data_IF_842408391327
#
_entry.id   IF_842408391327
#
_cell.length_a   1.000
_cell.length_b   1.000
_cell.length_c   1.000
_cell.angle_alpha   90.00
_cell.angle_beta   90.00
_cell.angle_gamma   90.00
#
_symmetry.space_group_name_H-M   'P 1'
#
loop_
_entity.id
_entity.type
_entity.pdbx_description
1 polymer ?
#
# COMPACT_ATOMS: atom_id res chain seq x y z
N UNK A 1 26.87 10.58 16.28
CA UNK A 1 26.86 11.67 17.23
C UNK A 1 25.45 11.69 17.87
N UNK A 2 24.36 12.10 16.77
CA UNK A 2 22.94 12.38 16.95
C UNK A 2 22.53 10.94 17.81
N UNK A 3 22.73 9.46 17.42
CA UNK A 3 22.28 8.62 17.92
C UNK A 3 22.98 8.29 19.34
N UNK A 4 24.00 8.51 19.54
CA UNK A 4 24.49 8.05 20.71
C UNK A 4 23.58 9.14 21.59
N UNK A 5 23.50 11.08 21.55
CA UNK A 5 22.69 11.86 22.18
C UNK A 5 21.61 10.76 22.61
N UNK A 6 20.58 10.42 21.33
CA UNK A 6 19.73 9.65 21.94
C UNK A 6 19.55 8.63 22.54
N UNK A 7 20.43 7.66 22.87
CA UNK A 7 20.85 6.81 23.65
C UNK A 7 20.81 7.14 24.82
N UNK A 8 22.18 8.28 25.32
CA UNK A 8 22.08 8.65 26.52
C UNK A 8 21.18 9.50 26.81
N UNK A 9 20.49 9.95 26.56
CA UNK A 9 18.70 10.19 27.24
C UNK A 9 17.43 9.68 27.16
N UNK A 10 17.15 8.79 26.03
CA UNK A 10 16.23 7.70 25.75
C UNK A 10 16.18 6.47 26.71
N UNK A 11 17.93 6.11 26.59
CA UNK A 11 17.79 4.99 27.26
C UNK A 11 17.67 3.89 25.75
N UNK A 12 17.69 2.92 26.88
CA UNK A 12 17.14 1.29 25.87
C UNK A 12 16.10 1.34 25.54
N UNK A 13 14.93 1.64 24.72
CA UNK A 13 13.65 1.29 24.56
C UNK A 13 13.61 1.46 23.13
N UNK A 14 12.11 1.04 22.44
CA UNK A 14 11.66 0.68 21.53
C UNK A 14 12.04 2.38 20.04
N UNK A 15 11.77 3.14 21.03
CA UNK A 15 12.14 4.50 20.15
C UNK A 15 13.43 4.86 19.64
N UNK A 16 14.50 4.57 20.38
CA UNK A 16 15.86 4.86 20.29
C UNK A 16 16.00 3.31 18.84
N UNK A 17 15.46 1.76 19.22
CA UNK A 17 16.00 0.69 18.34
C UNK A 17 15.26 1.25 16.69
N UNK A 18 13.68 2.24 16.87
CA UNK A 18 12.89 2.89 15.70
C UNK A 18 14.43 3.17 14.88
N UNK A 19 14.95 4.59 15.88
CA UNK A 19 15.80 5.67 15.29
C UNK A 19 16.92 5.18 14.70
N UNK A 20 17.65 3.72 15.61
CA UNK A 20 19.05 3.15 14.91
C UNK A 20 18.38 2.41 13.68
N UNK A 21 17.12 1.69 13.48
CA UNK A 21 17.25 0.98 12.03
C UNK A 21 16.60 2.13 10.63
N UNK A 22 16.31 3.43 11.65
CA UNK A 22 16.04 4.49 10.48
C UNK A 22 17.08 5.14 10.25
N UNK A 23 17.94 5.70 10.88
CA UNK A 23 19.51 6.52 10.92
C UNK A 23 20.61 6.01 9.33
N UNK A 24 20.66 4.55 8.81
CA UNK A 24 21.60 4.32 8.16
C UNK A 24 20.74 4.19 6.31
N UNK A 25 19.66 3.86 7.02
CA UNK A 25 18.69 4.18 5.50
C UNK A 25 18.59 5.52 5.50
N UNK A 26 18.08 6.42 6.25
CA UNK A 26 18.32 8.23 5.87
C UNK A 26 19.89 8.55 5.37
N UNK A 27 20.67 8.13 5.66
CA UNK A 27 21.84 8.22 5.07
C UNK A 27 22.18 7.73 3.67
N UNK A 28 21.32 6.94 3.06
CA UNK A 28 21.85 6.10 2.08
C UNK A 28 20.40 6.60 1.51
N UNK A 29 19.75 7.24 1.66
CA UNK A 29 18.36 7.88 0.91
C UNK A 29 19.21 9.26 0.52
N UNK A 30 20.17 9.73 1.30
CA UNK A 30 21.02 10.99 1.49
C UNK A 30 21.59 10.65 0.17
N UNK A 31 22.90 9.48 0.16
CA UNK A 31 23.79 9.12 -0.85
C UNK A 31 22.95 9.50 -2.53
N UNK A 32 22.02 8.60 -2.40
CA UNK A 32 21.18 8.33 -3.52
C UNK A 32 20.25 9.31 -4.66
N UNK A 33 20.08 10.19 -3.49
CA UNK A 33 19.63 11.40 -3.88
C UNK A 33 20.00 12.32 -4.73
N UNK A 34 19.42 12.64 -6.05
CA UNK A 34 20.36 13.80 -6.90
C UNK A 34 20.09 15.03 -6.28
N UNK A 35 21.48 16.20 -6.27
CA UNK A 35 21.75 17.42 -6.17
C UNK A 35 20.12 17.86 -5.85
N UNK A 36 19.17 17.99 -7.25
CA UNK A 36 18.14 18.56 -7.37
C UNK A 36 17.13 18.09 -6.59
N UNK A 37 17.06 17.02 -6.00
CA UNK A 37 16.43 16.17 -5.49
C UNK A 37 15.79 16.33 -3.70
N UNK A 38 14.93 16.14 -3.95
CA UNK A 38 13.50 16.10 -2.74
C UNK A 38 13.52 15.05 -1.75
N UNK A 39 13.33 14.92 -0.66
CA UNK A 39 12.93 13.68 0.22
C UNK A 39 11.80 14.15 1.10
N UNK A 40 10.98 13.43 1.20
CA UNK A 40 9.45 13.92 2.86
C UNK A 40 9.52 12.10 2.91
N UNK A 41 9.18 12.82 4.56
CA UNK A 41 9.52 11.72 5.44
C UNK A 41 8.02 11.43 6.30
N UNK A 42 7.25 11.55 6.31
CA UNK A 42 6.05 10.63 6.78
C UNK A 42 5.76 10.46 7.78
N UNK A 43 5.68 10.69 9.17
CA UNK A 43 5.50 9.94 10.07
C UNK A 43 4.51 10.69 11.19
N UNK A 44 4.05 10.05 12.10
CA UNK A 44 3.17 10.05 13.23
C UNK A 44 3.92 11.27 14.78
N UNK A 45 3.23 11.91 14.87
CA UNK A 45 3.64 13.01 15.79
C UNK A 45 4.76 11.76 17.11
N UNK A 46 4.32 10.47 17.16
CA UNK A 46 5.41 9.92 18.53
C UNK A 46 6.83 9.98 18.03
N UNK A 47 6.95 9.75 17.18
CA UNK A 47 8.18 9.57 16.56
C UNK A 47 8.93 10.79 15.67
N UNK A 48 8.26 11.79 15.34
CA UNK A 48 8.05 12.81 14.60
C UNK A 48 9.56 13.61 15.28
N UNK A 49 9.58 14.63 16.04
CA UNK A 49 10.04 15.36 16.91
C UNK A 49 12.24 14.50 16.71
N UNK A 50 12.02 13.48 16.99
CA UNK A 50 13.12 12.40 16.89
C UNK A 50 13.87 12.16 15.85
N UNK A 51 12.52 12.18 14.61
CA UNK A 51 13.02 11.85 13.13
C UNK A 51 13.49 13.35 12.36
N UNK A 52 13.25 14.49 12.96
CA UNK A 52 13.31 15.33 12.48
C UNK A 52 14.27 15.79 13.11
N UNK A 53 15.27 15.18 14.30
CA UNK A 53 16.86 16.04 15.04
C UNK A 53 17.85 14.81 13.27
N UNK A 54 17.41 13.54 13.35
CA UNK A 54 17.76 12.44 12.86
C UNK A 54 17.96 12.78 11.52
N UNK A 55 16.99 13.99 10.63
CA UNK A 55 17.04 14.27 9.60
C UNK A 55 17.91 15.59 9.43
N UNK A 56 17.73 16.42 10.42
CA UNK A 56 18.93 17.51 10.95
C UNK A 56 20.26 17.24 10.78
N UNK A 57 20.52 16.18 11.31
CA UNK A 57 21.86 15.65 11.65
C UNK A 57 21.94 14.36 10.15
N UNK A 58 21.45 14.36 9.27
CA UNK A 58 22.24 13.53 8.06
C UNK A 58 21.82 14.78 6.86
N UNK A 59 20.64 15.22 6.47
CA UNK A 59 20.51 15.91 5.39
C UNK A 59 21.31 18.00 5.71
N UNK A 60 21.31 17.93 6.69
CA UNK A 60 21.59 19.14 7.53
C UNK A 60 20.66 20.31 8.07
N UNK A 61 20.01 20.86 8.89
CA UNK A 61 18.93 21.65 8.93
C UNK A 61 18.70 22.43 8.13
N UNK A 62 19.93 23.31 7.50
CA UNK A 62 19.86 23.77 6.52
C UNK A 62 18.99 24.16 5.11
N UNK A 63 18.77 22.68 5.09
CA UNK A 63 18.10 21.72 3.73
C UNK A 63 16.48 21.58 4.03
N UNK A 64 16.04 21.66 5.22
CA UNK A 64 14.31 21.53 5.52
C UNK A 64 14.21 22.54 5.29
N UNK A 65 12.72 21.94 4.41
CA UNK A 65 12.39 23.53 3.63
C UNK A 65 11.19 23.65 4.36
N UNK A 66 10.04 22.28 4.77
CA UNK A 66 9.01 22.67 5.19
C UNK A 66 8.34 21.79 6.68
N UNK A 67 7.80 21.85 7.61
CA UNK A 67 7.37 20.70 8.23
C UNK A 67 5.53 20.61 7.50
N UNK A 68 5.25 19.73 6.91
CA UNK A 68 3.73 20.09 6.28
C UNK A 68 2.74 18.85 7.49
N UNK A 69 1.79 19.27 7.79
CA UNK A 69 0.87 19.13 9.03
C UNK A 69 -0.30 18.59 7.92
N UNK A 70 -0.27 17.04 7.75
CA UNK A 70 -1.81 16.44 7.04
C UNK A 70 -2.86 15.89 7.97
N UNK A 71 -4.13 16.30 7.75
CA UNK A 71 -5.57 16.78 8.43
C UNK A 71 -6.01 15.49 7.71
N UNK A 72 -5.94 14.21 9.60
CA UNK A 72 -6.64 13.20 9.02
C UNK A 72 -7.90 13.07 10.34
N UNK A 73 -8.02 14.02 11.06
CA UNK A 73 -9.01 14.39 12.10
C UNK A 73 -10.50 13.34 11.76
N UNK A 74 -10.69 12.66 12.33
CA UNK A 74 -11.84 11.63 12.70
C UNK A 74 -12.33 11.73 14.36
N UNK A 75 -13.12 12.93 14.21
CA UNK A 75 -13.52 13.10 15.82
C UNK A 75 -15.12 12.28 16.28
N UNK A 76 -15.08 11.25 15.87
CA UNK A 76 -15.97 10.14 16.32
C UNK A 76 -15.42 8.82 17.06
N UNK A 77 -16.54 8.32 17.18
CA UNK A 77 -16.69 6.85 17.53
C UNK A 77 -15.53 6.48 19.06
N UNK A 78 -15.12 5.41 19.40
CA UNK A 78 -14.38 5.13 20.50
C UNK A 78 -13.40 6.62 21.12
N UNK A 79 -12.20 7.17 20.20
CA UNK A 79 -11.69 8.01 20.03
C UNK A 79 -12.16 9.09 20.96
N UNK A 80 -13.12 9.44 21.04
CA UNK A 80 -14.30 10.83 21.87
C UNK A 80 -13.88 10.29 23.12
N UNK A 81 -14.22 9.12 23.78
CA UNK A 81 -14.04 8.29 24.99
C UNK A 81 -12.47 9.04 25.83
N UNK A 82 -11.80 9.14 24.83
CA UNK A 82 -10.04 9.48 25.71
C UNK A 82 -10.08 10.63 26.34
N UNK A 83 -9.67 10.28 27.83
CA UNK A 83 -9.74 12.07 28.33
C UNK A 83 -7.93 12.60 28.50
N UNK A 84 -8.18 12.60 26.37
CA UNK A 84 -6.99 13.59 26.21
C UNK A 84 -7.58 14.24 24.55
N UNK A 85 -6.84 15.16 24.72
CA UNK A 85 -6.62 15.45 22.80
C UNK A 85 -6.41 14.38 21.93
N UNK A 86 -7.36 14.51 20.94
CA UNK A 86 -7.48 13.61 19.70
C UNK A 86 -6.90 13.85 18.77
N UNK A 87 -5.75 12.98 18.11
CA UNK A 87 -4.63 12.93 17.27
C UNK A 87 -5.49 13.32 16.42
N UNK A 88 -4.98 14.63 15.05
CA UNK A 88 -5.75 14.94 14.07
C UNK A 88 -5.15 14.98 12.90
N UNK A 89 -3.53 15.03 13.70
CA UNK A 89 -2.95 14.81 12.11
C UNK A 89 -1.73 13.94 11.86
N UNK A 90 -0.87 13.84 10.73
CA UNK A 90 0.08 13.32 10.80
C UNK A 90 1.38 14.33 10.23
N UNK A 91 2.71 14.55 10.21
CA UNK A 91 3.56 15.13 10.35
C UNK A 91 4.39 14.65 8.80
N UNK A 92 4.45 15.34 8.03
CA UNK A 92 5.38 14.96 6.51
C UNK A 92 6.70 16.17 6.37
N UNK A 93 7.75 15.63 6.92
CA UNK A 93 8.96 16.53 6.95
C UNK A 93 9.58 17.05 5.75
N UNK A 94 9.69 17.77 4.77
CA UNK A 94 10.13 18.35 3.27
C UNK A 94 11.55 18.63 3.49
N UNK A 95 12.49 18.00 3.09
CA UNK A 95 13.85 18.45 2.99
C UNK A 95 14.45 18.53 1.67
N UNK A 96 15.43 18.90 1.07
CA UNK A 96 16.16 19.16 -0.28
C UNK A 96 17.83 18.42 -0.40
N UNK A 97 18.02 17.93 -1.35
CA UNK A 97 19.51 17.44 -1.03
C UNK A 97 20.48 18.79 -0.75
N UNK A 98 20.14 19.64 -1.74
CA UNK A 98 20.65 20.84 -1.97
C UNK A 98 19.96 22.31 -2.36
N UNK A 99 20.42 23.13 -2.35
CA UNK A 99 19.79 24.83 -2.25
C UNK A 99 19.39 24.75 -3.71
N UNK A 100 19.51 24.11 -4.75
CA UNK A 100 18.87 24.18 -5.91
C UNK A 100 18.14 22.96 -6.36
N UNK A 101 16.83 23.24 -6.25
CA UNK A 101 15.81 21.73 -6.47
C UNK A 101 14.75 22.10 -7.17
N UNK A 102 14.40 20.91 -7.42
CA UNK A 102 13.14 21.38 -8.36
C UNK A 102 11.67 21.00 -7.28
N UNK A 103 10.72 22.38 -7.83
CA UNK A 103 9.57 22.32 -7.36
C UNK A 103 8.70 23.39 -7.83
N UNK A 104 7.82 22.27 -8.15
CA UNK A 104 6.57 22.60 -9.01
C UNK A 104 5.25 23.44 -8.17
N UNK A 105 5.04 24.74 -7.97
CA UNK A 105 4.02 25.26 -7.25
C UNK A 105 2.55 24.41 -7.60
N UNK A 106 1.97 24.05 -6.68
CA UNK A 106 0.80 23.53 -6.75
C UNK A 106 -0.29 24.64 -6.23
N UNK A 107 -1.37 24.58 -6.99
CA UNK A 107 -2.50 25.56 -6.89
C UNK A 107 -3.59 24.55 -6.87
N UNK A 108 -4.96 24.81 -5.92
CA UNK A 108 -5.77 24.83 -5.61
C UNK A 108 -7.23 25.72 -5.77
N UNK A 109 -8.40 25.10 -6.27
CA UNK A 109 -9.34 26.73 -6.81
C UNK A 109 -9.80 27.52 -5.55
N UNK A 110 -9.97 28.35 -5.94
CA UNK A 110 -10.14 29.49 -4.57
C UNK A 110 -11.50 29.18 -3.94
N UNK A 111 -12.09 29.49 -2.92
CA UNK A 111 -13.52 28.99 -2.40
C UNK A 111 -14.55 30.54 -2.97
N UNK A 112 -15.89 29.81 -3.07
CA UNK A 112 -16.71 30.78 -3.37
C UNK A 112 -17.29 31.93 -2.61
N UNK A 113 -16.88 31.99 -1.52
CA UNK A 113 -16.54 33.31 -0.51
C UNK A 113 -15.60 34.13 -1.56
N UNK A 114 -14.26 33.40 -1.64
CA UNK A 114 -13.72 34.97 -2.27
C UNK A 114 -13.59 35.39 -3.55
N UNK A 115 -14.05 33.84 -4.76
CA UNK A 115 -14.63 34.87 -5.97
C UNK A 115 -15.94 34.97 -5.79
N UNK A 116 -17.06 35.37 -5.16
CA UNK A 116 -18.28 36.33 -4.65
C UNK A 116 -17.38 37.93 -4.44
N UNK A 117 -16.24 37.88 -3.61
CA UNK A 117 -15.81 39.28 -3.97
C UNK A 117 -15.62 40.01 -5.32
N UNK A 118 -15.36 39.29 -6.09
CA UNK A 118 -15.33 40.15 -7.78
C UNK A 118 -16.68 40.48 -8.24
N UNK A 119 -17.17 41.59 -7.56
CA UNK A 119 -18.63 41.77 -7.66
C UNK A 119 -18.98 43.38 -8.18
N UNK A 120 -17.62 43.71 -8.57
CA UNK A 120 -17.56 44.91 -9.89
C UNK A 120 -17.17 44.39 -11.35
N UNK A 121 -17.77 44.87 -12.22
CA UNK A 121 -17.35 44.94 -13.82
C UNK A 121 -16.80 46.05 -13.99
N UNK A 122 -16.05 46.14 -15.19
CA UNK A 122 -15.36 47.13 -15.74
C UNK A 122 -15.72 47.73 -17.22
N UNK A 123 -15.30 47.99 -18.16
CA UNK A 123 -15.71 48.64 -19.66
C UNK A 123 -15.57 47.47 -20.09
N UNK A 124 -14.92 46.46 -19.95
CA UNK A 124 -14.66 45.16 -21.13
C UNK A 124 -15.75 44.20 -20.05
N UNK A 125 -16.04 44.29 -19.44
CA UNK A 125 -17.11 43.64 -18.80
C UNK A 125 -16.45 42.16 -17.99
N UNK A 126 -15.05 42.60 -17.39
CA UNK A 126 -14.40 41.90 -16.65
C UNK A 126 -14.66 42.18 -15.32
N UNK A 127 -14.68 40.71 -14.46
CA UNK A 127 -15.49 41.04 -13.18
C UNK A 127 -13.89 40.85 -12.41
N UNK A 128 -14.38 41.90 -11.08
CA UNK A 128 -13.27 42.46 -10.21
C UNK A 128 -13.52 43.07 -9.16
N UNK A 129 -12.68 43.08 -7.88
CA UNK A 129 -12.35 43.40 -6.73
C UNK A 129 -11.61 44.38 -6.44
N UNK A 130 -11.37 45.55 -5.79
CA UNK A 130 -10.52 46.19 -5.39
C UNK A 130 -9.59 45.64 -4.03
N UNK A 131 -8.52 45.56 -4.79
CA UNK A 131 -7.58 44.85 -3.49
C UNK A 131 -6.27 46.05 -3.34
N UNK A 132 -6.17 46.70 -2.03
CA UNK A 132 -5.09 47.12 -1.54
C UNK A 132 -4.81 48.86 -2.59
N UNK A 133 -6.64 49.53 -3.21
CA UNK A 133 -5.78 50.16 -4.38
C UNK A 133 -6.02 50.06 -5.75
N UNK A 134 -5.76 48.73 -5.96
CA UNK A 134 -5.70 48.22 -7.56
C UNK A 134 -6.45 47.57 -7.73
N UNK A 135 -6.95 47.13 -9.10
CA UNK A 135 -8.00 46.42 -9.68
C UNK A 135 -7.53 45.12 -9.59
N UNK A 136 -8.01 43.87 -8.98
CA UNK A 136 -7.75 42.85 -9.30
C UNK A 136 -8.84 41.88 -9.78
N UNK A 137 -8.66 41.13 -11.27
CA UNK A 137 -9.41 40.96 -11.88
C UNK A 137 -9.48 39.12 -11.66
N UNK A 138 -10.76 38.74 -11.98
CA UNK A 138 -11.50 37.30 -11.20
C UNK A 138 -10.64 36.50 -12.37
N UNK A 139 -10.54 36.49 -13.67
CA UNK A 139 -9.80 35.96 -14.42
C UNK A 139 -8.85 35.43 -14.29
N UNK A 140 -7.55 36.57 -13.96
CA UNK A 140 -6.51 36.29 -14.07
C UNK A 140 -6.07 35.57 -12.37
N UNK A 141 -6.97 35.78 -11.36
CA UNK A 141 -7.09 35.01 -10.19
C UNK A 141 -7.32 33.66 -10.34
N UNK A 142 -8.32 33.44 -11.13
CA UNK A 142 -8.52 31.78 -11.59
C UNK A 142 -7.30 30.91 -12.21
N UNK A 143 -6.74 31.74 -13.30
CA UNK A 143 -5.91 31.58 -13.81
C UNK A 143 -4.67 30.91 -13.45
N UNK A 144 -4.43 31.75 -11.86
CA UNK A 144 -3.61 31.71 -11.17
C UNK A 144 -3.45 30.39 -10.22
N UNK A 145 -4.65 30.25 -9.31
CA UNK A 145 -4.93 29.84 -8.51
C UNK A 145 -4.57 30.19 -7.09
N UNK A 146 -5.36 29.68 -6.33
CA UNK A 146 -4.88 29.80 -5.17
C UNK A 146 -3.43 28.70 -4.31
N UNK A 147 -2.38 28.74 -4.13
CA UNK A 147 -1.47 28.29 -3.41
C UNK A 147 -1.90 27.55 -2.56
N UNK A 148 -0.69 26.30 -2.44
CA UNK A 148 -1.00 25.32 -1.25
C UNK A 148 0.05 25.51 -0.55
N UNK A 149 -0.81 25.80 1.17
CA UNK A 149 0.47 25.92 2.41
C UNK A 149 0.44 24.76 2.73
N UNK A 150 1.21 24.66 3.71
CA UNK A 150 1.60 23.32 4.62
C UNK A 150 1.03 22.92 5.19
N UNK A 151 -0.56 23.21 5.35
CA UNK A 151 -1.26 22.09 6.17
C UNK A 151 -2.14 21.98 5.01
N UNK A 152 -1.98 20.19 4.96
CA UNK A 152 -2.99 20.06 4.26
C UNK A 152 -4.23 19.17 4.98
N UNK A 153 -5.64 19.74 4.63
CA UNK A 153 -6.40 19.36 5.05
C UNK A 153 -7.57 18.96 3.87
N UNK A 154 -7.57 19.43 2.66
CA UNK A 154 -8.00 19.01 1.52
C UNK A 154 -7.89 17.52 0.66
N UNK A 155 -7.19 16.60 1.41
CA UNK A 155 -6.94 15.39 1.23
C UNK A 155 -7.14 14.90 2.06
N UNK A 156 -8.19 13.95 2.11
CA UNK A 156 -8.61 12.64 3.33
C UNK A 156 -8.35 11.83 3.19
N UNK A 157 -8.30 11.69 4.59
CA UNK A 157 -7.70 9.75 5.40
C UNK A 157 -8.35 8.64 5.12
N UNK A 158 -7.84 7.74 4.71
CA UNK A 158 -8.95 6.30 4.88
C UNK A 158 -9.51 6.27 6.24
N UNK A 159 -9.34 6.80 7.24
CA UNK A 159 -9.85 6.96 8.77
C UNK A 159 -11.46 7.58 8.31
N UNK A 160 -11.21 8.95 7.08
CA UNK A 160 -12.41 10.01 7.02
C UNK A 160 -13.20 9.42 6.16
N UNK A 161 -12.59 8.30 5.18
CA UNK A 161 -13.36 7.91 3.86
C UNK A 161 -12.99 6.41 4.16
N UNK A 162 -13.41 5.51 5.21
CA UNK A 162 -13.18 4.22 5.27
C UNK A 162 -13.74 2.91 3.94
N UNK A 163 -14.50 3.52 3.14
CA UNK A 163 -15.39 3.08 2.17
C UNK A 163 -14.43 3.41 0.70
N UNK A 164 -13.45 4.20 0.58
CA UNK A 164 -13.02 4.72 -0.52
C UNK A 164 -12.40 3.66 -1.04
N UNK A 165 -12.54 3.75 -2.70
CA UNK A 165 -12.62 2.61 -3.81
C UNK A 165 -11.00 1.78 -3.83
N UNK A 166 -10.49 3.23 -3.88
CA UNK A 166 -8.87 2.82 -3.89
C UNK A 166 -8.23 2.17 -2.46
N UNK A 167 -8.99 1.90 -1.44
CA UNK A 167 -9.00 0.94 -0.48
C UNK A 167 -8.30 -0.19 -0.58
N UNK A 168 -7.05 -0.86 -0.85
CA UNK A 168 -7.38 -2.06 -0.70
C UNK A 168 -7.14 -3.31 0.59
N UNK A 169 -6.77 -2.32 1.35
CA UNK A 169 -7.15 -3.06 3.32
C UNK A 169 -5.81 -3.39 3.77
N UNK A 170 -4.32 -2.76 3.08
CA UNK A 170 -3.13 -2.77 3.94
C UNK A 170 -3.35 -1.64 4.86
N UNK A 171 -3.00 -1.84 6.14
CA UNK A 171 -2.89 -1.05 6.87
C UNK A 171 -2.47 0.38 7.35
N UNK A 172 -1.41 0.49 6.09
CA UNK A 172 -0.64 1.73 6.37
C UNK A 172 -0.75 2.52 5.23
N UNK A 173 -1.55 2.02 4.43
CA UNK A 173 -2.12 2.42 3.00
C UNK A 173 -2.29 3.89 2.74
N UNK A 174 -1.83 5.03 2.51
CA UNK A 174 -2.28 5.78 2.20
C UNK A 174 -3.13 6.72 0.87
N UNK A 175 -3.85 7.49 0.69
CA UNK A 175 -4.56 8.24 -0.39
C UNK A 175 -3.88 8.42 -1.83
N UNK A 176 -4.09 7.63 -3.20
CA UNK A 176 -3.10 8.18 -4.08
C UNK A 176 -2.64 10.28 -3.79
N UNK A 177 -3.90 10.76 -3.52
CA UNK A 177 -3.45 12.33 -4.03
C UNK A 177 -2.88 12.87 -2.90
N UNK A 178 -2.33 12.37 -2.13
CA UNK A 178 -1.10 12.59 -1.38
C UNK A 178 0.23 12.22 -2.12
N UNK A 179 0.49 11.42 -2.33
CA UNK A 179 1.32 10.93 -3.22
C UNK A 179 1.32 11.97 -4.26
N UNK A 180 0.22 12.10 -5.09
CA UNK A 180 0.52 12.91 -6.50
C UNK A 180 0.77 14.21 -6.12
N UNK A 181 0.10 14.86 -4.98
CA UNK A 181 0.63 16.31 -4.75
C UNK A 181 2.14 16.61 -4.23
N UNK A 182 2.82 15.30 -3.99
CA UNK A 182 4.13 15.04 -3.13
C UNK A 182 5.19 14.94 -4.63
N UNK A 183 4.62 14.07 -6.06
CA UNK A 183 5.97 13.90 -6.49
C UNK A 183 5.27 14.80 -7.97
N UNK A 184 3.88 15.81 -8.23
CA UNK A 184 3.90 16.84 -9.06
C UNK A 184 5.31 17.65 -8.67
N UNK A 185 4.39 18.37 -7.07
CA UNK A 185 5.83 19.28 -6.39
C UNK A 185 7.04 19.06 -6.82
N UNK A 186 7.61 17.72 -6.62
CA UNK A 186 9.17 17.49 -6.51
C UNK A 186 9.76 17.09 -7.68
N UNK A 187 9.04 16.62 -8.68
CA UNK A 187 9.30 15.70 -9.73
C UNK A 187 9.05 16.87 -10.76
N UNK A 188 9.51 16.40 -12.33
CA UNK A 188 9.14 16.50 -13.64
C UNK A 188 8.86 14.84 -14.55
N UNK A 189 7.98 14.90 -15.09
CA UNK A 189 7.45 13.72 -16.37
C UNK A 189 9.15 13.17 -16.77
N UNK A 190 9.28 11.54 -16.12
CA UNK A 190 10.47 10.53 -16.76
C UNK A 190 11.70 11.03 -15.22
N UNK A 191 11.55 11.66 -14.26
CA UNK A 191 12.52 11.55 -13.08
C UNK A 191 12.47 10.29 -12.31
N UNK A 192 13.07 9.86 -11.81
CA UNK A 192 13.43 8.88 -10.71
C UNK A 192 12.42 9.07 -9.48
N UNK A 193 11.03 8.32 -8.84
CA UNK A 193 10.79 8.40 -7.63
C UNK A 193 11.10 7.09 -6.85
N UNK A 194 11.77 7.48 -5.64
CA UNK A 194 12.01 6.00 -5.00
C UNK A 194 11.22 5.82 -3.53
N UNK A 195 10.55 4.87 -3.25
CA UNK A 195 9.95 4.64 -1.98
C UNK A 195 10.39 3.14 -1.25
N UNK A 196 11.24 3.56 -0.15
CA UNK A 196 11.79 2.38 0.68
C UNK A 196 11.19 1.87 1.57
N UNK A 197 9.94 2.16 1.63
CA UNK A 197 8.42 1.51 2.38
C UNK A 197 7.56 1.71 1.56
N UNK A 198 7.73 1.14 0.43
CA UNK A 198 6.50 1.29 -0.48
C UNK A 198 5.45 0.33 0.08
N UNK A 199 5.50 -0.76 0.92
CA UNK A 199 4.31 -1.08 1.43
C UNK A 199 3.29 -1.56 0.02
N UNK A 200 1.83 -1.18 0.18
CA UNK A 200 0.88 -2.10 -1.34
C UNK A 200 0.92 -1.02 -2.17
N UNK A 201 2.01 -0.25 -2.40
CA UNK A 201 2.87 0.69 -3.61
C UNK A 201 1.74 1.68 -4.29
N UNK A 202 1.33 2.86 -3.06
CA UNK A 202 0.69 3.94 -3.47
C UNK A 202 1.71 4.85 -4.06
N UNK A 203 2.65 4.73 -4.17
CA UNK A 203 3.55 5.92 -3.91
C UNK A 203 4.02 5.25 -5.79
N UNK A 204 4.04 4.15 -5.90
CA UNK A 204 4.85 3.70 -7.13
C UNK A 204 3.38 3.90 -7.97
N UNK A 205 1.97 3.37 -7.68
CA UNK A 205 0.82 3.61 -8.36
C UNK A 205 0.76 4.89 -8.94
N UNK A 206 1.18 6.01 -7.78
CA UNK A 206 0.83 7.45 -8.48
C UNK A 206 2.03 8.03 -9.36
N UNK A 207 3.45 7.51 -9.03
CA UNK A 207 4.38 7.81 -9.56
C UNK A 207 4.25 7.03 -11.49
N UNK A 208 4.18 5.80 -11.35
CA UNK A 208 3.00 5.12 -13.21
C UNK A 208 1.91 6.29 -13.85
N UNK A 209 1.28 6.59 -12.85
CA UNK A 209 -0.12 7.57 -13.21
C UNK A 209 0.48 8.84 -14.26
N UNK A 210 1.42 9.74 -13.42
CA UNK A 210 1.98 10.36 -13.60
C UNK A 210 3.44 10.62 -14.44
N UNK A 211 3.80 9.50 -14.85
CA UNK A 211 4.55 9.05 -16.02
C UNK A 211 6.02 9.51 -15.24
N UNK A 212 6.18 9.12 -14.52
CA UNK A 212 7.53 9.06 -13.10
C UNK A 212 8.48 7.88 -13.71
N UNK A 213 9.13 7.32 -13.88
CA UNK A 213 10.19 6.28 -13.45
C UNK A 213 9.78 6.03 -11.85
N UNK A 214 10.02 4.50 -11.66
CA UNK A 214 9.94 4.35 -10.06
C UNK A 214 10.97 3.31 -9.36
N UNK A 215 11.05 3.18 -8.11
CA UNK A 215 11.44 2.06 -7.71
C UNK A 215 10.73 1.60 -6.59
N UNK A 216 10.33 1.08 -6.21
CA UNK A 216 9.91 0.32 -4.53
C UNK A 216 10.17 -0.64 -4.19
N UNK A 217 10.88 -0.50 -2.92
CA UNK A 217 11.18 -1.33 -1.61
C UNK A 217 10.65 -1.52 -0.74
N UNK A 218 10.54 -3.00 -0.46
CA UNK A 218 9.93 -3.49 1.09
C UNK A 218 10.40 -4.78 1.41
N UNK A 219 10.33 -4.84 2.72
CA UNK A 219 11.07 -6.13 3.08
C UNK A 219 9.96 -7.13 3.34
N UNK A 220 8.47 -6.94 2.95
CA UNK A 220 7.46 -7.95 3.58
C UNK A 220 7.25 -8.88 1.80
N UNK A 221 7.21 -9.94 1.07
CA UNK A 221 6.61 -10.64 0.36
C UNK A 221 5.49 -10.22 -0.09
N UNK A 222 4.81 -9.91 1.13
CA UNK A 222 2.92 -9.74 1.22
C UNK A 222 2.69 -8.19 0.25
N UNK A 223 3.91 -7.40 0.87
CA UNK A 223 3.37 -6.08 0.51
C UNK A 223 3.66 -6.20 -1.35
N UNK A 224 4.88 -6.64 -2.04
CA UNK A 224 5.05 -6.89 -2.80
C UNK A 224 4.60 -7.44 -3.74
N UNK A 225 3.91 -8.57 -3.36
CA UNK A 225 2.63 -9.17 -3.91
C UNK A 225 1.16 -8.47 -4.20
N UNK A 226 0.70 -7.79 -3.08
CA UNK A 226 -0.17 -6.72 -3.10
C UNK A 226 0.47 -5.43 -4.14
N UNK A 227 1.38 -4.65 -4.40
CA UNK A 227 2.02 -3.88 -4.99
C UNK A 227 1.95 -4.34 -6.67
N UNK A 228 2.28 -5.96 -7.20
CA UNK A 228 2.11 -6.07 -8.05
C UNK A 228 0.96 -6.47 -8.87
N UNK A 229 -0.01 -6.67 -7.63
CA UNK A 229 -1.59 -6.86 -8.30
C UNK A 229 -2.03 -5.37 -8.57
N UNK A 230 -2.16 -4.50 -7.75
CA UNK A 230 -1.95 -3.18 -7.70
C UNK A 230 -1.75 -2.70 -9.33
N UNK A 231 -0.58 -2.78 -9.82
CA UNK A 231 0.51 -2.39 -10.90
C UNK A 231 -1.24 -2.90 -12.31
N UNK A 232 -1.14 -4.31 -11.79
CA UNK A 232 -1.94 -5.17 -12.81
C UNK A 232 -3.05 -4.63 -13.24
N UNK A 233 -4.01 -4.77 -11.64
CA UNK A 233 -5.54 -4.38 -11.93
C UNK A 233 -5.56 -3.18 -12.45
N UNK A 234 -4.38 -1.80 -11.89
CA UNK A 234 -4.77 -0.42 -12.70
C UNK A 234 -3.99 -0.16 -13.78
N UNK A 235 -3.20 -0.77 -14.63
CA UNK A 235 -2.35 0.01 -15.89
C UNK A 235 -1.98 -1.60 -16.70
N UNK A 236 -2.59 -2.80 -16.50
CA UNK A 236 -2.50 -4.13 -17.06
C UNK A 236 -1.69 -4.18 -17.62
N UNK A 237 -0.88 -4.49 -19.10
CA UNK A 237 -0.15 -4.69 -19.60
C UNK A 237 1.10 -3.44 -19.95
N UNK A 238 0.21 -2.02 -19.55
CA UNK A 238 1.41 -0.96 -19.67
C UNK A 238 2.31 -1.02 -18.46
N UNK A 239 1.96 -1.76 -17.53
CA UNK A 239 2.70 -2.10 -16.33
C UNK A 239 3.84 -2.41 -16.41
N UNK A 240 5.01 -1.84 -16.97
CA UNK A 240 6.26 -3.12 -16.99
C UNK A 240 7.27 -2.56 -15.87
N UNK A 241 7.36 -3.96 -15.07
CA UNK A 241 8.00 -4.12 -14.07
C UNK A 241 8.78 -5.12 -14.12
N UNK A 242 10.33 -4.91 -13.51
CA UNK A 242 11.08 -6.60 -12.79
C UNK A 242 10.98 -6.34 -11.16
N UNK A 243 10.85 -7.70 -10.36
CA UNK A 243 10.75 -7.37 -9.21
C UNK A 243 12.11 -8.38 -8.60
N UNK A 244 12.63 -8.05 -7.55
CA UNK A 244 14.32 -8.56 -7.40
C UNK A 244 13.99 -8.85 -5.97
N UNK A 245 14.37 -10.12 -5.45
CA UNK A 245 14.90 -10.65 -4.27
C UNK A 245 13.32 -11.53 -3.85
N UNK A 246 13.24 -12.04 -5.11
CA UNK A 246 12.20 -12.67 -4.89
C UNK A 246 13.03 -14.42 -5.40
N UNK A 247 12.63 -15.27 -4.74
CA UNK A 247 12.88 -16.91 -5.00
C UNK A 247 12.93 -17.28 -6.00
N UNK A 248 13.62 -17.08 -6.93
CA UNK A 248 12.83 -18.02 -8.16
C UNK A 248 13.58 -18.88 -8.75
N UNK A 249 14.07 -19.97 -7.86
CA UNK A 249 14.90 -21.01 -8.18
C UNK A 249 14.13 -22.04 -6.33
N UNK A 250 14.45 -23.01 -6.74
CA UNK A 250 14.09 -24.18 -5.41
C UNK A 250 15.40 -23.63 -4.23
N UNK A 251 16.83 -23.37 -4.40
CA UNK A 251 17.85 -23.25 -3.76
C UNK A 251 17.79 -21.77 -2.82
N UNK A 252 16.67 -20.96 -3.91
CA UNK A 252 16.70 -19.78 -3.49
C UNK A 252 15.18 -19.83 -2.68
N UNK A 253 14.31 -20.83 -2.59
CA UNK A 253 13.25 -20.89 -2.16
C UNK A 253 13.61 -21.21 -0.18
N UNK A 254 14.75 -22.81 -0.32
CA UNK A 254 15.05 -23.22 0.62
C UNK A 254 15.70 -22.12 1.51
N UNK A 255 16.84 -21.40 1.12
CA UNK A 255 17.54 -20.30 1.88
C UNK A 255 16.50 -19.00 2.39
N UNK A 256 15.09 -19.11 1.76
CA UNK A 256 14.35 -18.26 2.42
C UNK A 256 13.67 -18.49 3.21
N UNK A 257 13.38 -20.42 3.35
CA UNK A 257 12.60 -20.65 4.81
C UNK A 257 13.74 -21.39 5.82
N UNK A 258 14.69 -21.34 5.51
CA UNK A 258 15.65 -21.49 6.45
C UNK A 258 16.14 -20.05 7.47
N UNK A 259 15.84 -19.02 6.84
CA UNK A 259 16.37 -17.69 7.18
C UNK A 259 14.94 -16.62 7.51
N UNK A 260 14.26 -16.69 7.09
CA UNK A 260 12.90 -16.43 7.52
C UNK A 260 11.59 -17.13 6.88
N UNK A 261 11.42 -18.36 7.91
CA UNK A 261 10.00 -19.16 8.15
C UNK A 261 8.68 -18.39 7.27
N UNK A 262 8.33 -16.99 8.11
CA UNK A 262 7.15 -16.43 7.65
C UNK A 262 7.27 -15.37 6.19
N UNK A 263 7.93 -14.99 6.37
CA UNK A 263 9.01 -14.89 4.53
C UNK A 263 8.26 -15.71 3.62
N UNK A 264 9.06 -17.15 3.90
CA UNK A 264 8.97 -18.25 2.81
C UNK A 264 7.59 -18.62 2.82
N UNK A 265 6.41 -18.11 3.85
CA UNK A 265 4.98 -18.67 4.09
C UNK A 265 4.33 -17.56 3.24
N UNK A 266 4.46 -16.32 3.21
CA UNK A 266 3.97 -15.22 2.51
C UNK A 266 4.40 -15.12 0.78
N UNK A 267 5.48 -15.05 1.01
CA UNK A 267 5.98 -15.77 -0.65
C UNK A 267 5.30 -17.17 -1.39
N UNK A 268 5.44 -18.12 -0.68
CA UNK A 268 4.33 -18.90 -1.15
C UNK A 268 3.28 -18.86 -1.34
N UNK A 269 2.09 -18.31 -0.55
CA UNK A 269 0.69 -17.81 -0.69
C UNK A 269 0.96 -16.76 -2.01
N UNK A 270 1.70 -15.93 -2.04
CA UNK A 270 1.64 -14.76 -3.00
C UNK A 270 2.01 -15.57 -4.37
N UNK A 271 2.41 -16.91 -4.81
CA UNK A 271 2.33 -17.62 -6.03
C UNK A 271 1.00 -18.62 -6.71
N UNK A 272 0.47 -18.47 -5.40
CA UNK A 272 -1.22 -18.98 -5.96
C UNK A 272 -1.96 -17.68 -5.13
N UNK A 273 -1.67 -16.55 -5.64
CA UNK A 273 -2.50 -15.54 -5.16
C UNK A 273 -3.31 -15.52 -3.95
N UNK A 274 -2.94 -16.40 -2.79
CA UNK A 274 -3.96 -16.49 -1.90
C UNK A 274 -3.33 -15.33 -0.77
N UNK A 275 -4.26 -14.56 0.31
CA UNK A 275 -4.23 -13.46 1.05
C UNK A 275 -3.51 -14.19 2.17
N UNK A 276 -2.98 -14.20 3.01
CA UNK A 276 -2.59 -14.02 4.60
C UNK A 276 -3.63 -14.63 5.80
N UNK A 277 -3.69 -15.71 6.38
CA UNK A 277 -4.93 -14.72 7.32
C UNK A 277 -4.28 -14.80 8.70
N UNK A 278 -4.69 -12.91 9.02
CA UNK A 278 -4.74 -12.57 9.98
C UNK A 278 -4.46 -13.34 11.38
N UNK A 279 -3.38 -13.51 12.00
CA UNK A 279 -3.08 -13.93 13.34
C UNK A 279 -3.15 -13.29 14.50
N UNK A 280 -4.75 -14.07 14.60
CA UNK A 280 -5.16 -13.24 16.23
C UNK A 280 -4.22 -14.31 17.13
N UNK A 281 -3.03 -13.40 17.69
CA UNK A 281 -3.06 -14.23 18.80
C UNK A 281 -3.53 -14.97 19.54
N UNK A 282 -3.37 -16.14 20.04
CA UNK A 282 -3.67 -16.80 20.67
C UNK A 282 -4.43 -18.57 20.11
N UNK A 283 -4.20 -18.70 18.79
CA UNK A 283 -4.57 -20.26 18.02
C UNK A 283 -4.30 -20.30 16.76
N UNK A 284 -3.51 -21.03 16.92
CA UNK A 284 -2.89 -21.73 15.54
C UNK A 284 -4.03 -22.50 14.75
N UNK A 285 -4.77 -22.00 13.93
CA UNK A 285 -6.25 -22.20 13.27
C UNK A 285 -5.75 -24.03 12.08
N UNK A 286 -4.28 -23.56 11.95
CA UNK A 286 -3.88 -24.31 11.15
C UNK A 286 -4.07 -24.04 9.70
N UNK A 287 -4.39 -22.39 9.43
CA UNK A 287 -4.83 -21.91 8.15
C UNK A 287 -3.48 -20.86 8.24
N UNK A 288 -2.61 -21.25 7.28
CA UNK A 288 -1.98 -20.27 6.68
C UNK A 288 -2.09 -18.93 5.44
N UNK A 289 -2.90 -19.38 4.43
CA UNK A 289 -3.38 -18.05 4.01
C UNK A 289 -4.62 -19.05 3.04
N UNK A 290 -5.67 -17.90 2.77
CA UNK A 290 -6.85 -18.10 2.15
C UNK A 290 -7.34 -17.39 0.61
N UNK A 291 -8.15 -17.94 -0.15
CA UNK A 291 -8.43 -17.84 -1.43
C UNK A 291 -10.11 -17.68 -1.22
N UNK A 292 -10.54 -16.47 -1.55
CA UNK A 292 -11.67 -16.22 -1.87
C UNK A 292 -12.44 -16.14 -2.70
N UNK A 293 -13.58 -17.31 -3.14
CA UNK A 293 -14.15 -17.14 -4.44
C UNK A 293 -15.73 -17.29 -4.43
N UNK A 294 -16.47 -16.44 -5.77
CA UNK A 294 -18.02 -16.75 -5.82
C UNK A 294 -18.39 -18.08 -6.37
N UNK A 295 -19.11 -18.74 -5.32
CA UNK A 295 -19.80 -20.08 -5.11
C UNK A 295 -21.25 -20.03 -6.01
N UNK A 296 -21.57 -21.13 -6.45
CA UNK A 296 -23.18 -21.52 -6.84
C UNK A 296 -23.89 -21.03 -6.42
N UNK A 297 -24.25 -19.82 -6.75
CA UNK A 297 -25.61 -18.78 -6.23
C UNK A 297 -25.20 -17.27 -5.94
N UNK A 298 -26.73 -16.37 -5.62
CA UNK A 298 -26.21 -15.01 -5.57
C UNK A 298 -25.97 -14.75 -4.01
N UNK A 299 -25.04 -13.84 -3.88
CA UNK A 299 -23.84 -13.70 -2.76
C UNK A 299 -23.29 -15.18 -1.70
N UNK A 300 -23.00 -16.05 -2.24
CA UNK A 300 -22.11 -16.97 -1.36
C UNK A 300 -21.04 -16.99 -2.18
N UNK A 301 -20.33 -17.28 -1.12
CA UNK A 301 -18.74 -16.90 -1.24
C UNK A 301 -17.63 -18.73 -0.60
N UNK A 302 -17.70 -19.35 -1.52
CA UNK A 302 -16.65 -20.20 -1.10
C UNK A 302 -15.49 -19.91 -0.75
N UNK A 303 -14.28 -20.68 -0.17
CA UNK A 303 -13.14 -20.39 0.01
C UNK A 303 -11.57 -21.93 0.01
N UNK A 304 -10.56 -21.67 -0.93
CA UNK A 304 -9.28 -22.37 -0.55
C UNK A 304 -9.04 -21.86 0.73
N UNK A 305 -8.80 -22.89 1.69
CA UNK A 305 -7.71 -23.00 2.56
C UNK A 305 -6.25 -23.45 2.46
N UNK A 306 -5.47 -22.61 3.01
CA UNK A 306 -3.79 -23.26 2.37
C UNK A 306 -3.26 -23.45 3.44
N UNK A 307 -2.42 -24.42 3.70
CA UNK A 307 -1.04 -25.08 4.36
C UNK A 307 0.20 -25.08 3.51
N UNK A 308 0.99 -23.84 4.22
CA UNK A 308 2.40 -24.05 3.54
C UNK A 308 3.89 -24.87 5.00
N UNK A 309 3.85 -25.60 3.91
CA UNK A 309 5.05 -26.44 5.28
C UNK A 309 6.30 -26.35 4.04
N UNK A 310 7.53 -25.70 4.87
CA UNK A 310 9.22 -25.89 4.50
C UNK A 310 9.62 -26.87 5.30
N UNK A 311 9.17 -27.41 5.61
CA UNK A 311 10.20 -28.75 6.35
C UNK A 311 9.58 -30.11 6.14
N UNK A 312 9.64 -31.21 7.31
CA UNK A 312 9.69 -32.06 6.78
C UNK A 312 7.61 -32.11 7.25
N UNK A 313 7.77 -33.15 5.69
CA UNK A 313 5.57 -33.56 5.49
C UNK A 313 5.66 -34.33 5.86
N UNK A 314 4.31 -35.06 6.39
CA UNK A 314 3.46 -36.36 6.81
C UNK A 314 2.18 -36.22 6.41
N UNK A 315 1.40 -37.52 6.49
CA UNK A 315 -0.06 -37.57 6.21
C UNK A 315 -0.72 -37.02 7.42
N UNK A 316 -0.06 -36.98 8.31
CA UNK A 316 -0.90 -36.17 10.05
C UNK A 316 -1.15 -34.41 8.88
N UNK A 317 -0.46 -33.40 8.28
CA UNK A 317 -0.48 -32.71 7.68
C UNK A 317 -1.72 -32.32 6.43
N UNK A 318 -1.73 -33.51 6.01
CA UNK A 318 -3.16 -34.00 5.05
C UNK A 318 -4.38 -33.79 6.19
N UNK A 319 -4.32 -34.93 6.90
CA UNK A 319 -5.52 -35.01 7.88
C UNK A 319 -6.19 -33.60 8.36
N UNK A 320 -4.96 -33.04 9.02
CA UNK A 320 -5.18 -32.26 10.01
C UNK A 320 -5.79 -30.76 8.92
N UNK A 321 -5.22 -30.52 7.70
CA UNK A 321 -5.59 -30.08 6.52
C UNK A 321 -7.38 -30.17 6.11
N UNK A 322 -7.65 -31.72 6.63
CA UNK A 322 -9.14 -32.09 5.92
C UNK A 322 -10.00 -31.91 7.15
N UNK A 323 -9.46 -31.73 8.70
CA UNK A 323 -10.28 -31.26 9.83
C UNK A 323 -10.80 -30.09 9.51
N UNK A 324 -9.62 -29.13 9.14
CA UNK A 324 -9.71 -27.63 8.90
C UNK A 324 -10.65 -27.20 7.86
N UNK A 325 -10.93 -27.75 6.78
CA UNK A 325 -11.30 -27.73 5.81
C UNK A 325 -13.10 -28.08 6.05
N UNK A 326 -13.10 -29.55 6.95
CA UNK A 326 -14.82 -29.75 7.43
C UNK A 326 -15.34 -28.52 8.74
N UNK A 327 -14.16 -27.88 8.89
CA UNK A 327 -14.66 -27.52 10.48
C UNK A 327 -14.95 -25.82 9.51
N UNK A 328 -14.40 -25.35 9.27
CA UNK A 328 -14.80 -24.15 8.42
C UNK A 328 -15.62 -23.98 7.12
N UNK A 329 -15.88 -25.18 6.69
CA UNK A 329 -16.92 -25.58 5.48
C UNK A 329 -16.48 -24.82 4.28
N UNK A 330 -14.84 -24.95 4.17
CA UNK A 330 -14.02 -24.21 2.88
C UNK A 330 -14.31 -25.59 1.61
N UNK A 331 -14.09 -25.03 0.65
CA UNK A 331 -14.71 -26.18 -0.14
C UNK A 331 -13.43 -26.68 -0.92
N UNK A 332 -11.91 -26.09 -0.86
CA UNK A 332 -10.93 -26.44 -1.22
C UNK A 332 -10.06 -26.71 -0.05
N UNK A 333 -8.67 -27.40 -0.09
CA UNK A 333 -7.57 -27.33 0.72
C UNK A 333 -6.11 -27.70 -0.19
N UNK A 334 -5.61 -26.72 -0.15
CA UNK A 334 -4.09 -27.03 -0.32
C UNK A 334 -3.28 -26.97 0.69
N UNK A 335 -2.23 -28.19 0.81
CA UNK A 335 -1.07 -28.13 1.27
C UNK A 335 0.09 -27.66 -0.06
N UNK A 336 1.07 -27.23 0.08
CA UNK A 336 2.15 -26.00 -0.34
C UNK A 336 3.50 -27.10 0.41
N UNK A 337 4.33 -27.48 -0.22
CA UNK A 337 5.17 -28.03 0.65
C UNK A 337 6.96 -27.88 -0.36
N UNK A 338 7.67 -27.62 0.12
CA UNK A 338 9.30 -27.71 -0.11
C UNK A 338 9.60 -29.23 -0.58
N UNK A 339 8.86 -30.34 0.09
CA UNK A 339 8.97 -31.92 -0.64
C UNK A 339 7.92 -32.16 -1.12
N UNK A 340 8.77 -33.70 -2.02
CA UNK A 340 7.33 -34.04 -2.48
C UNK A 340 6.46 -35.17 -1.39
N UNK A 341 5.60 -35.06 -1.89
CA UNK A 341 4.26 -35.84 -0.97
C UNK A 341 4.59 -37.52 -1.48
N UNK A 342 4.31 -38.01 0.02
CA UNK A 342 4.82 -39.02 -0.04
C UNK A 342 3.49 -40.12 -0.87
N UNK A 343 3.55 -41.25 -0.81
CA UNK A 343 2.71 -42.15 -1.05
C UNK A 343 1.27 -41.70 -0.16
N UNK A 344 1.51 -42.17 0.87
CA UNK A 344 0.49 -41.91 1.32
C UNK A 344 -0.31 -41.16 1.76
N UNK A 345 0.58 -39.73 1.45
CA UNK A 345 0.17 -38.57 1.63
C UNK A 345 -1.14 -38.06 0.29
N UNK A 346 -0.92 -39.01 -0.80
CA UNK A 346 -1.60 -38.92 -2.01
C UNK A 346 -2.53 -39.57 -1.86
N UNK A 347 -2.28 -40.63 -1.19
CA UNK A 347 -4.19 -41.17 -1.04
C UNK A 347 -4.98 -40.86 -0.15
N UNK A 348 -4.47 -40.21 1.26
CA UNK A 348 -4.83 -39.38 2.27
C UNK A 348 -5.55 -38.29 1.41
N UNK A 349 -5.14 -37.55 0.42
CA UNK A 349 -5.59 -36.70 -0.01
C UNK A 349 -6.67 -36.44 -1.40
N UNK A 350 -6.81 -38.14 -1.72
CA UNK A 350 -7.98 -38.80 -2.63
C UNK A 350 -8.93 -38.89 -1.69
N UNK A 351 -8.55 -39.81 -0.46
CA UNK A 351 -9.62 -39.84 0.11
C UNK A 351 -10.99 -39.00 0.50
N UNK A 352 -10.50 -37.23 0.39
CA UNK A 352 -11.19 -36.23 1.17
C UNK A 352 -11.73 -35.86 -0.21
N UNK A 353 -11.93 -36.90 -1.47
CA UNK A 353 -13.13 -36.72 -2.22
C UNK A 353 -12.94 -35.61 -3.39
N UNK A 354 -14.15 -34.71 -3.80
CA UNK A 354 -14.37 -33.70 -4.81
C UNK A 354 -15.19 -32.48 -4.40
N UNK A 355 -14.67 -31.26 -4.75
CA UNK A 355 -15.68 -30.38 -4.55
C UNK A 355 -16.38 -29.89 -5.82
N UNK A 356 -17.50 -29.66 -6.06
CA UNK A 356 -18.46 -29.76 -7.02
C UNK A 356 -19.06 -28.30 -7.22
N UNK A 357 -18.22 -27.91 -8.60
CA UNK A 357 -19.19 -26.73 -8.55
C UNK A 357 -20.01 -26.47 -9.46
N UNK A 358 -21.36 -26.87 -9.69
CA UNK A 358 -22.67 -25.94 -10.56
C UNK A 358 -22.73 -25.58 -11.72
N UNK A 359 -22.56 -24.36 -10.95
CA UNK A 359 -21.71 -22.95 -12.03
C UNK A 359 -21.51 -23.17 -13.10
N UNK A 360 -19.95 -23.67 -12.82
CA UNK A 360 -18.61 -24.48 -13.45
C UNK A 360 -19.47 -26.05 -14.05
N UNK A 361 -19.82 -26.66 -13.67
CA UNK A 361 -19.97 -28.22 -14.23
C UNK A 361 -19.12 -28.84 -13.80
N UNK A 362 -18.29 -28.65 -12.93
CA UNK A 362 -16.49 -29.04 -12.87
C UNK A 362 -16.17 -29.76 -12.00
N UNK A 363 -15.75 -30.92 -11.47
CA UNK A 363 -15.02 -31.59 -10.14
C UNK A 363 -13.95 -31.11 -9.80
N UNK A 364 -13.65 -30.53 -9.03
CA UNK A 364 -12.02 -30.10 -8.08
C UNK A 364 -12.09 -30.79 -7.56
N UNK A 365 -10.51 -31.62 -7.04
CA UNK A 365 -10.14 -32.15 -5.85
C UNK A 365 -9.84 -31.07 -4.72
N UNK A 366 -10.81 -32.29 -3.78
CA UNK A 366 -11.34 -31.28 -2.47
C UNK A 366 -9.96 -30.88 -1.39
N UNK A 367 -8.67 -31.61 -1.94
CA UNK A 367 -7.09 -32.00 -1.17
C UNK A 367 -6.52 -31.88 -2.14
N UNK A 368 -5.48 -30.84 -2.69
CA UNK A 368 -4.16 -30.77 -3.55
C UNK A 368 -2.65 -30.58 -3.04
N UNK A 369 -1.61 -31.24 -3.13
CA UNK A 369 -0.73 -30.96 -2.84
C UNK A 369 -0.12 -30.60 -3.63
N UNK A 370 0.75 -29.46 -3.50
CA UNK A 370 1.79 -28.62 -4.52
C UNK A 370 2.75 -28.60 -4.15
N UNK A 371 3.50 -29.11 -4.78
CA UNK A 371 5.49 -28.28 -4.72
C UNK A 371 5.44 -27.22 -4.86
N UNK A 372 6.52 -26.41 -4.45
CA UNK A 372 7.40 -25.09 -4.27
C UNK A 372 7.73 -25.14 -5.78
N UNK A 373 8.58 -26.51 -6.51
CA UNK A 373 9.02 -26.63 -8.05
C UNK A 373 7.56 -26.64 -8.96
N UNK A 374 6.82 -27.26 -8.45
CA UNK A 374 5.38 -27.41 -9.15
C UNK A 374 5.06 -25.87 -9.33
N UNK A 375 4.73 -24.85 -8.50
CA UNK A 375 4.52 -23.68 -8.27
C UNK A 375 5.19 -22.89 -9.05
N UNK A 376 6.58 -22.94 -8.95
CA UNK A 376 7.71 -22.55 -9.74
C UNK A 376 7.44 -22.80 -11.29
N UNK A 377 7.27 -23.55 -11.90
CA UNK A 377 7.41 -24.03 -12.84
C UNK A 377 5.81 -23.76 -13.59
N UNK A 378 5.34 -23.07 -12.91
CA UNK A 378 3.53 -22.74 -13.37
C UNK A 378 2.52 -23.41 -12.72
N UNK A 379 2.35 -24.68 -12.20
CA UNK A 379 1.37 -25.41 -11.63
C UNK A 379 0.11 -24.54 -11.02
N UNK A 380 -0.88 -24.25 -11.10
CA UNK A 380 -2.05 -23.90 -10.25
C UNK A 380 -2.61 -24.76 -9.43
N UNK A 381 -3.12 -24.05 -8.44
CA UNK A 381 -4.46 -24.90 -7.60
C UNK A 381 -5.77 -25.09 -8.95
N UNK A 382 -6.14 -26.13 -8.72
CA UNK A 382 -7.28 -26.66 -9.88
C UNK A 382 -8.30 -26.36 -8.86
N UNK A 383 -9.22 -24.85 -9.29
CA UNK A 383 -10.48 -24.42 -8.80
C UNK A 383 -11.42 -22.90 -10.35
N UNK A 384 -12.36 -23.42 -9.40
CA UNK A 384 -13.26 -22.08 -10.20
C UNK A 384 -12.34 -21.19 -11.13
N UNK A 385 -12.90 -20.89 -12.04
CA UNK A 385 -11.90 -19.66 -12.51
C UNK A 385 -11.86 -18.46 -12.31
N UNK A 386 -10.77 -17.66 -11.36
CA UNK A 386 -10.41 -16.50 -10.26
C UNK A 386 -11.14 -15.30 -11.19
N UNK A 387 -10.68 -15.32 -12.86
CA UNK A 387 -10.56 -13.81 -13.52
C UNK A 387 -12.41 -13.23 -13.36
N UNK A 388 -13.28 -14.17 -12.87
CA UNK A 388 -14.86 -13.34 -12.53
C UNK A 388 -15.23 -13.16 -11.31
N UNK A 389 -14.53 -14.15 -10.53
CA UNK A 389 -14.99 -14.24 -9.19
C UNK A 389 -13.99 -14.33 -8.28
N UNK A 390 -12.92 -13.49 -8.33
CA UNK A 390 -12.12 -13.52 -7.06
C UNK A 390 -12.45 -11.94 -5.67
N UNK A 391 -12.57 -12.83 -5.15
CA UNK A 391 -13.02 -11.89 -3.20
C UNK A 391 -11.61 -11.46 -2.86
N UNK A 392 -10.96 -12.56 -2.64
CA UNK A 392 -9.38 -12.66 -2.08
C UNK A 392 -8.79 -11.19 -1.96
N UNK A 393 -8.76 -10.53 -2.64
CA UNK A 393 -8.06 -9.29 -2.63
C UNK A 393 -9.06 -7.93 -3.34
N UNK A 394 -9.40 -6.71 -2.64
CA UNK A 394 -10.03 -5.65 -3.08
C UNK A 394 -9.30 -5.31 -4.53
N UNK A 395 -9.98 -5.44 -5.48
CA UNK A 395 -9.69 -4.78 -7.18
C UNK A 395 -9.45 -3.47 -7.31
N UNK A 396 -7.81 -2.79 -7.49
CA UNK A 396 -7.50 -1.57 -7.80
C UNK A 396 -8.53 -1.05 -8.78
N UNK A 397 -8.28 -0.15 -9.16
CA UNK A 397 -9.04 0.71 -9.86
C UNK A 397 -8.80 1.19 -11.45
N UNK A 398 -8.90 0.65 -12.48
CA UNK A 398 -8.48 1.34 -14.29
C UNK A 398 -7.75 2.64 -14.02
N UNK A 399 -7.11 2.62 -14.31
CA UNK A 399 -6.46 4.02 -15.04
C UNK A 399 -7.55 4.03 -16.05
N UNK A 400 -8.11 5.34 -16.03
CA UNK A 400 -8.62 5.87 -17.59
C UNK A 400 -7.98 7.15 -17.87
N UNK A 401 -6.62 7.24 -18.05
CA UNK A 401 -5.94 8.40 -19.27
C UNK A 401 -6.53 9.75 -18.27
N UNK A 402 -5.64 10.66 -19.15
CA UNK A 402 -5.89 12.06 -19.13
C UNK A 402 -7.80 12.41 -19.25
N UNK A 403 -8.07 11.93 -20.23
CA UNK A 403 -9.30 12.38 -20.51
C UNK A 403 -10.23 12.33 -19.39
N UNK A 404 -10.09 11.57 -17.89
CA UNK A 404 -10.95 11.25 -16.60
C UNK A 404 -10.09 12.49 -15.56
N UNK A 405 -9.68 13.49 -16.09
CA UNK A 405 -8.52 14.39 -15.15
C UNK A 405 -9.64 15.63 -14.78
N UNK A 406 -10.74 15.90 -14.83
CA UNK A 406 -11.58 16.60 -14.08
C UNK A 406 -11.57 16.23 -12.41
N UNK A 407 -10.75 17.20 -11.86
CA UNK A 407 -11.10 17.01 -10.37
C UNK A 407 -12.36 17.16 -9.85
N UNK A 408 -12.67 15.83 -9.43
CA UNK A 408 -14.18 15.69 -9.24
C UNK A 408 -14.50 16.05 -7.48
N UNK A 409 -13.98 16.98 -7.26
CA UNK A 409 -14.50 17.33 -6.06
C UNK A 409 -15.72 18.17 -6.19
N UNK A 410 -16.39 17.61 -6.79
CA UNK A 410 -18.35 17.87 -6.43
C UNK A 410 -19.21 17.39 -5.60
N UNK A 411 -19.08 18.63 -4.41
CA UNK A 411 -20.32 18.23 -3.38
C UNK A 411 -21.58 17.43 -4.24
N UNK A 412 -21.97 16.31 -4.49
CA UNK A 412 -22.68 15.37 -4.41
C UNK A 412 -22.86 14.29 -3.61
N UNK A 413 -22.65 13.61 -2.42
CA UNK A 413 -22.71 12.97 -1.77
C UNK A 413 -23.33 13.33 0.06
N UNK A 414 -24.02 14.34 -0.44
CA UNK A 414 -25.04 14.38 1.06
C UNK A 414 -26.54 13.75 0.55
N UNK A 415 -26.84 12.52 0.77
CA UNK A 415 -28.39 12.24 1.34
C UNK A 415 -27.99 11.54 1.51
#
# INVERSE_FOLDING_TARGET
DCLHAFRTFLGPCDMLAYLVMMAPRLVELRRVLKPTGSIYLHCDPTAGHYLKLLMDATFGGKYFRREIIWDISVLSGFKTVANNWIRGHDTIFYYTKDDIFTFNKQTTEHRQEYIARFNKVDKDGRRYFDGRGKPRYLDDILKKGKAIGDVWSDIMSFQQIPTAKERLGYPTQKPEALLERIILASSNEGDLVLDPFCGCGTTIAAAQKLKRTWIGIDITHLAITLMKKRLLDTFGTEAKFKVLGEPTSIPDAAALAESDPYQFQWWALGLVGARPEDEKKGADKGIDGKIVFKGDGEGVFESVIISVKAGHITSNHVRDLHGVIDRDKAAIGVLISMQDPTGPMKQEAVTAGFFESKTWGKKYPKIQLLTIAELLAGKKIEMPPIKQVEATFKKAEKFKGEKGRQLAFSEKDEK
#
